data_IF_763207549525
#
_entry.id   IF_763207549525
#
_cell.length_a   1.000
_cell.length_b   1.000
_cell.length_c   1.000
_cell.angle_alpha   90.00
_cell.angle_beta   90.00
_cell.angle_gamma   90.00
#
_symmetry.space_group_name_H-M   'P 1'
#
loop_
_entity.id
_entity.type
_entity.pdbx_description
1 polymer ?
#
# COMPACT_ATOMS: atom_id res chain seq x y z
N UNK A 1 22.49 -22.98 -16.01
CA UNK A 1 22.96 -21.87 -14.94
C UNK A 1 21.06 -21.33 -14.61
N UNK A 2 20.35 -21.31 -13.96
CA UNK A 2 19.16 -20.32 -14.03
C UNK A 2 19.77 -18.91 -13.99
N UNK A 3 19.12 -17.99 -14.42
CA UNK A 3 19.25 -16.12 -13.89
C UNK A 3 18.66 -16.20 -12.97
N UNK A 4 19.61 -15.15 -12.07
CA UNK A 4 18.70 -14.59 -11.15
C UNK A 4 17.20 -14.16 -11.56
N UNK A 5 16.91 -13.95 -12.88
CA UNK A 5 15.84 -13.43 -13.38
C UNK A 5 14.42 -14.78 -13.39
N UNK A 6 14.92 -15.75 -13.21
CA UNK A 6 14.21 -17.00 -13.74
C UNK A 6 13.51 -17.39 -11.67
N UNK A 7 14.60 -17.15 -10.93
CA UNK A 7 13.84 -17.55 -9.61
C UNK A 7 12.84 -16.61 -9.39
N UNK A 8 12.93 -15.09 -9.63
CA UNK A 8 12.19 -13.82 -9.04
C UNK A 8 10.86 -14.52 -9.94
N UNK A 9 10.53 -14.91 -11.20
CA UNK A 9 9.43 -15.19 -12.20
C UNK A 9 9.00 -16.25 -11.71
N UNK A 10 9.54 -17.46 -11.13
CA UNK A 10 9.19 -18.84 -10.79
C UNK A 10 8.83 -18.51 -9.14
N UNK A 11 9.06 -17.22 -8.32
CA UNK A 11 8.18 -16.89 -6.96
C UNK A 11 7.07 -15.87 -7.23
N UNK A 12 7.13 -15.37 -8.23
CA UNK A 12 6.09 -13.94 -8.85
C UNK A 12 4.78 -15.41 -9.32
N UNK A 13 5.01 -16.13 -10.17
CA UNK A 13 4.07 -17.28 -10.76
C UNK A 13 3.60 -17.85 -9.80
N UNK A 14 4.73 -18.91 -8.33
CA UNK A 14 4.13 -19.28 -7.24
C UNK A 14 3.48 -18.73 -6.29
N UNK A 15 3.22 -16.83 -6.25
CA UNK A 15 2.84 -16.39 -5.27
C UNK A 15 1.21 -15.76 -6.17
N UNK A 16 1.55 -15.81 -7.38
CA UNK A 16 0.34 -15.73 -8.09
C UNK A 16 -0.63 -17.06 -8.08
N UNK A 17 -0.43 -17.59 -8.03
CA UNK A 17 -1.44 -19.07 -7.62
C UNK A 17 -1.89 -18.99 -6.41
N UNK A 18 -0.84 -18.64 -5.40
CA UNK A 18 -0.93 -19.00 -3.87
C UNK A 18 -2.13 -18.25 -3.03
N UNK A 19 -2.16 -17.03 -3.60
CA UNK A 19 -3.14 -15.82 -2.70
C UNK A 19 -3.97 -15.40 -4.04
N UNK A 20 -4.38 -16.20 -4.74
CA UNK A 20 -5.84 -15.58 -6.00
C UNK A 20 -6.81 -16.61 -5.25
N UNK A 21 -7.90 -15.57 -5.32
CA UNK A 21 -8.92 -16.38 -5.07
C UNK A 21 -9.42 -17.81 -5.46
N UNK A 22 -9.36 -19.08 -4.89
CA UNK A 22 -9.39 -20.47 -5.51
C UNK A 22 -9.95 -20.49 -6.54
N UNK A 23 -11.33 -19.82 -6.83
CA UNK A 23 -12.32 -19.82 -7.50
C UNK A 23 -11.78 -19.37 -8.87
N UNK A 24 -11.19 -17.97 -8.86
CA UNK A 24 -11.38 -16.97 -10.00
C UNK A 24 -9.90 -16.46 -10.43
N UNK A 25 -8.96 -17.03 -9.19
CA UNK A 25 -7.63 -16.77 -9.74
C UNK A 25 -7.49 -15.03 -9.86
N UNK A 26 -8.12 -14.60 -8.80
CA UNK A 26 -8.08 -12.86 -9.20
C UNK A 26 -8.77 -12.27 -10.57
N UNK A 27 -9.01 -13.23 -11.30
CA UNK A 27 -9.80 -12.51 -12.71
C UNK A 27 -11.10 -13.06 -12.56
N UNK A 28 -11.96 -12.01 -12.24
CA UNK A 28 -13.74 -11.95 -12.25
C UNK A 28 -14.43 -13.20 -13.47
N UNK A 29 -13.30 -12.97 -14.76
CA UNK A 29 -14.14 -13.22 -15.68
C UNK A 29 -14.85 -14.80 -15.13
N UNK A 30 -13.29 -15.68 -14.41
CA UNK A 30 -13.19 -16.81 -14.36
C UNK A 30 -13.79 -17.61 -12.69
N UNK A 31 -14.79 -16.63 -12.62
CA UNK A 31 -15.46 -16.75 -11.25
C UNK A 31 -16.42 -17.42 -11.31
N UNK A 32 -16.93 -18.66 -10.62
CA UNK A 32 -17.82 -19.41 -11.14
C UNK A 32 -19.09 -19.27 -9.26
N UNK A 33 -18.57 -18.59 -9.03
CA UNK A 33 -19.23 -18.53 -7.85
C UNK A 33 -20.20 -17.74 -8.37
N UNK A 34 -21.81 -17.65 -8.16
CA UNK A 34 -22.48 -17.12 -8.75
C UNK A 34 -22.70 -15.92 -8.14
N UNK A 35 -22.22 -15.89 -6.68
CA UNK A 35 -21.97 -14.72 -6.06
C UNK A 35 -20.46 -14.77 -5.21
N UNK A 36 -19.76 -13.50 -5.68
CA UNK A 36 -18.19 -13.42 -4.79
C UNK A 36 -18.60 -12.86 -3.29
N UNK A 37 -18.19 -13.64 -2.30
CA UNK A 37 -18.68 -12.86 -1.17
C UNK A 37 -18.20 -11.80 -0.82
N UNK A 38 -16.48 -11.89 -1.19
CA UNK A 38 -16.27 -9.98 -0.83
C UNK A 38 -16.74 -9.13 -1.64
N UNK A 39 -16.94 -9.45 -3.21
CA UNK A 39 -17.61 -7.94 -3.99
C UNK A 39 -18.95 -7.89 -3.93
N UNK A 40 -20.36 -9.15 -3.41
CA UNK A 40 -21.26 -8.80 -3.24
C UNK A 40 -21.71 -7.95 -2.46
N UNK A 41 -21.45 -7.64 -1.33
CA UNK A 41 -21.83 -6.43 -0.45
C UNK A 41 -20.81 -5.15 -1.05
N UNK A 42 -20.17 -5.47 -1.82
CA UNK A 42 -19.73 -3.79 -2.46
C UNK A 42 -20.38 -3.65 -4.23
N UNK A 43 -20.81 -4.71 -4.71
CA UNK A 43 -21.50 -4.76 -6.07
C UNK A 43 -22.49 -3.76 -6.64
N UNK A 44 -23.31 -3.78 -5.35
CA UNK A 44 -24.48 -2.57 -5.01
C UNK A 44 -24.24 -1.16 -4.99
N UNK A 45 -22.82 -1.07 -4.34
CA UNK A 45 -22.25 0.32 -4.36
C UNK A 45 -22.09 0.66 -5.95
N UNK A 46 -21.60 -0.22 -6.84
CA UNK A 46 -20.92 0.02 -8.63
C UNK A 46 -22.67 0.05 -9.19
N UNK A 47 -23.78 -0.57 -8.91
CA UNK A 47 -24.82 -0.85 -9.95
C UNK A 47 -25.79 0.63 -9.97
N UNK A 48 -25.66 1.46 -9.31
CA UNK A 48 -26.99 2.38 -9.90
C UNK A 48 -25.80 3.86 -9.84
N UNK A 49 -24.22 4.09 -9.91
CA UNK A 49 -23.44 5.14 -9.44
C UNK A 49 -23.28 6.06 -11.27
N UNK A 50 -24.00 6.82 -11.54
CA UNK A 50 -24.15 7.57 -12.20
C UNK A 50 -22.40 8.12 -12.90
N UNK A 51 -22.33 8.50 -11.82
CA UNK A 51 -20.83 9.43 -11.51
C UNK A 51 -19.99 8.63 -12.07
N UNK A 52 -19.30 7.02 -12.15
CA UNK A 52 -18.70 5.65 -12.77
C UNK A 52 -18.89 6.09 -13.67
N UNK A 53 -20.35 6.45 -14.63
CA UNK A 53 -20.32 6.48 -16.40
C UNK A 53 -20.09 7.67 -16.96
N UNK A 54 -19.17 8.68 -16.26
CA UNK A 54 -18.12 9.47 -17.08
C UNK A 54 -17.30 9.30 -16.63
N UNK A 55 -16.36 10.36 -17.94
CA UNK A 55 -15.30 9.89 -18.31
C UNK A 55 -14.46 11.56 -17.19
N UNK A 56 -15.45 12.29 -16.33
CA UNK A 56 -14.97 13.17 -15.74
C UNK A 56 -15.18 13.31 -14.42
N UNK A 57 -14.23 13.36 -13.91
CA UNK A 57 -14.63 12.59 -11.75
C UNK A 57 -14.24 13.87 -11.21
N UNK A 58 -15.12 14.28 -10.31
CA UNK A 58 -14.71 15.16 -9.02
C UNK A 58 -15.70 14.73 -7.73
N UNK A 59 -14.23 14.66 -6.94
CA UNK A 59 -14.67 14.50 -5.69
C UNK A 59 -13.49 14.76 -4.39
N UNK A 60 -13.71 14.90 -3.42
CA UNK A 60 -12.70 14.84 -2.02
C UNK A 60 -11.99 13.95 -2.10
N UNK A 61 -10.56 13.89 -2.51
CA UNK A 61 -9.54 12.64 -2.82
C UNK A 61 -9.06 12.42 -1.64
N UNK A 62 -8.99 11.22 -1.29
CA UNK A 62 -7.87 10.93 0.33
C UNK A 62 -6.96 11.30 -0.65
N UNK A 63 -5.92 11.99 0.51
CA UNK A 63 -4.20 12.07 -0.67
C UNK A 63 -4.17 10.58 -0.47
N UNK A 64 -3.91 10.28 -1.95
CA UNK A 64 -3.67 8.75 -2.48
C UNK A 64 -3.35 8.17 -3.86
N UNK A 65 -2.05 7.90 -4.04
CA UNK A 65 -1.59 7.65 -5.34
C UNK A 65 -1.03 6.34 -5.64
N UNK A 66 -1.78 5.42 -6.80
CA UNK A 66 -1.50 4.14 -6.61
C UNK A 66 0.22 4.06 -7.49
N UNK A 67 1.00 3.09 -7.11
CA UNK A 67 1.69 3.05 -8.60
C UNK A 67 2.27 1.66 -8.47
N UNK A 68 2.37 0.87 -9.99
CA UNK A 68 1.85 -0.42 -10.17
C UNK A 68 3.23 -1.00 -10.64
N UNK A 69 3.45 -2.20 -10.50
CA UNK A 69 4.85 -3.08 -10.21
C UNK A 69 4.92 -3.03 -11.81
N UNK A 70 4.11 -3.24 -12.57
CA UNK A 70 4.14 -4.16 -13.58
C UNK A 70 4.49 -3.13 -14.84
N UNK A 71 5.33 -3.95 -15.56
CA UNK A 71 6.39 -3.09 -16.55
C UNK A 71 7.33 -2.24 -16.22
N UNK A 72 7.94 -2.55 -14.53
CA UNK A 72 9.00 -1.63 -14.24
C UNK A 72 10.26 -1.92 -15.21
N UNK A 73 11.19 -0.49 -15.46
CA UNK A 73 10.91 0.36 -15.05
C UNK A 73 10.19 1.65 -15.13
N UNK A 74 8.72 1.47 -16.25
CA UNK A 74 7.99 1.77 -17.05
C UNK A 74 6.36 1.54 -16.05
N UNK A 75 6.40 2.11 -15.06
CA UNK A 75 4.94 2.23 -14.36
C UNK A 75 3.60 3.14 -14.94
N UNK A 76 2.92 2.26 -14.26
CA UNK A 76 1.26 3.05 -14.22
C UNK A 76 1.27 3.91 -12.90
N UNK A 77 1.24 4.99 -12.67
CA UNK A 77 0.73 5.85 -11.71
C UNK A 77 0.15 7.10 -11.71
N UNK A 78 -0.87 7.13 -10.69
CA UNK A 78 -1.65 8.08 -10.35
C UNK A 78 -2.46 8.35 -9.17
N UNK A 79 -3.39 9.02 -8.94
CA UNK A 79 -4.28 9.40 -8.03
C UNK A 79 -5.38 8.62 -7.77
N UNK A 80 -5.96 8.40 -6.20
CA UNK A 80 -7.04 7.22 -6.45
C UNK A 80 -8.40 8.38 -6.32
N UNK A 81 -9.35 8.96 -6.36
CA UNK A 81 -10.02 9.68 -6.50
C UNK A 81 -11.48 8.66 -6.49
N UNK A 82 -12.26 9.11 -5.44
CA UNK A 82 -13.36 8.54 -4.80
C UNK A 82 -15.10 9.40 -5.79
N UNK A 83 -15.17 9.08 -6.17
CA UNK A 83 -16.53 9.56 -7.43
C UNK A 83 -17.38 10.41 -6.22
N UNK A 84 -17.95 11.41 -6.67
CA UNK A 84 -19.56 12.43 -5.95
C UNK A 84 -18.56 12.91 -4.99
N UNK A 85 -19.32 14.18 -4.29
CA UNK A 85 -19.62 15.15 -3.22
C UNK A 85 -19.14 14.75 -2.30
N UNK A 86 -18.67 13.17 -1.22
CA UNK A 86 -18.65 13.68 0.16
C UNK A 86 -17.70 14.19 0.45
N UNK A 87 -17.45 14.98 1.46
CA UNK A 87 -16.65 15.86 2.22
C UNK A 87 -15.69 15.72 3.06
N UNK A 88 -15.73 14.45 3.32
CA UNK A 88 -14.76 13.50 4.34
C UNK A 88 -14.50 12.81 3.55
N UNK A 89 -13.53 11.84 3.13
CA UNK A 89 -12.71 10.66 2.26
C UNK A 89 -11.52 10.47 3.13
N UNK A 90 -11.40 11.03 4.46
CA UNK A 90 -10.09 10.34 4.95
C UNK A 90 -10.02 9.18 5.57
N UNK A 91 -10.71 8.22 5.58
CA UNK A 91 -11.51 6.99 5.83
C UNK A 91 -10.99 5.82 5.03
N UNK A 92 -11.12 6.78 3.70
CA UNK A 92 -10.89 5.68 2.71
C UNK A 92 -9.25 5.32 2.34
N UNK A 93 -8.58 6.34 3.12
CA UNK A 93 -7.00 5.92 2.84
C UNK A 93 -5.98 6.21 4.44
N UNK A 94 -6.95 5.52 5.11
CA UNK A 94 -5.93 5.82 6.38
C UNK A 94 -5.93 4.77 7.22
N UNK A 95 -5.23 3.45 6.93
CA UNK A 95 -5.21 2.13 7.24
C UNK A 95 -5.09 2.16 9.00
N UNK A 96 -4.22 2.76 9.58
CA UNK A 96 -4.19 2.61 11.21
C UNK A 96 -5.77 3.06 11.58
N UNK A 97 -6.76 3.70 11.35
CA UNK A 97 -7.96 3.26 11.69
C UNK A 97 -9.20 2.17 11.29
N UNK A 98 -8.78 1.34 10.60
CA UNK A 98 -9.43 0.07 9.96
C UNK A 98 -9.69 -0.63 10.79
N UNK A 99 -9.10 -1.01 11.98
CA UNK A 99 -8.64 -2.37 12.59
C UNK A 99 -10.72 -2.41 13.50
N UNK A 100 -11.38 -0.89 13.93
CA UNK A 100 -12.63 -0.79 14.27
C UNK A 100 -14.09 -1.30 12.70
N UNK A 101 -13.43 -1.70 11.73
CA UNK A 101 -14.19 -1.79 10.71
C UNK A 101 -14.16 -3.44 10.07
N UNK A 102 -15.21 -3.45 9.59
CA UNK A 102 -15.52 -5.00 9.02
C UNK A 102 -15.08 -5.02 7.77
N UNK A 103 -14.11 -6.31 7.68
CA UNK A 103 -13.74 -6.69 6.13
C UNK A 103 -14.34 -5.76 4.91
N UNK A 104 -15.35 -6.09 4.53
CA UNK A 104 -16.49 -5.58 3.72
C UNK A 104 -16.51 -4.34 3.97
N UNK A 105 -16.35 -3.64 4.64
CA UNK A 105 -16.45 -2.07 4.86
C UNK A 105 -14.79 -1.22 4.46
N UNK A 106 -13.65 -2.21 4.90
CA UNK A 106 -12.33 -1.85 4.30
C UNK A 106 -12.54 -2.28 2.55
N UNK A 107 -13.12 -3.39 2.27
CA UNK A 107 -13.22 -3.85 0.51
C UNK A 107 -13.64 -2.74 0.44
N UNK A 108 -14.93 -1.94 0.49
CA UNK A 108 -15.91 -0.73 -0.18
C UNK A 108 -14.80 0.45 -0.02
N UNK A 109 -14.32 1.22 1.05
CA UNK A 109 -13.16 2.05 0.97
C UNK A 109 -12.47 1.75 -0.14
N UNK A 110 -11.53 1.15 -0.46
CA UNK A 110 -11.01 0.71 -1.18
C UNK A 110 -11.34 0.86 -3.23
N UNK A 111 -12.14 -0.08 -3.07
CA UNK A 111 -12.88 -0.28 -4.34
C UNK A 111 -13.68 0.82 -4.71
N UNK A 112 -14.27 1.93 -3.86
CA UNK A 112 -14.84 2.73 -4.08
C UNK A 112 -14.08 4.06 -4.99
N UNK A 113 -12.69 3.94 -4.49
CA UNK A 113 -11.30 5.17 -5.12
C UNK A 113 -11.40 4.36 -7.11
N UNK A 114 -11.89 5.48 -7.67
CA UNK A 114 -11.27 5.02 -9.16
C UNK A 114 -9.90 5.39 -9.32
N UNK A 115 -8.68 5.10 -9.98
CA UNK A 115 -7.31 4.95 -10.25
C UNK A 115 -7.64 5.16 -12.02
N UNK A 116 -7.04 6.97 -11.60
CA UNK A 116 -6.36 7.46 -12.76
C UNK A 116 -5.03 6.39 -13.39
N UNK A 117 -4.37 6.18 -14.40
CA UNK A 117 -3.46 5.77 -14.63
C UNK A 117 -2.43 6.60 -15.59
N UNK A 118 -1.37 6.91 -15.69
CA UNK A 118 -0.44 7.04 -16.41
C UNK A 118 1.02 6.38 -16.25
N UNK A 119 1.29 6.20 -17.37
CA UNK A 119 2.43 5.33 -17.77
C UNK A 119 4.12 6.29 -18.06
N UNK A 120 4.95 6.37 -16.83
CA UNK A 120 5.87 6.82 -16.58
C UNK A 120 6.90 6.28 -16.41
N UNK A 121 8.29 6.65 -16.79
CA UNK A 121 9.67 5.91 -16.17
C UNK A 121 9.89 6.75 -14.56
N UNK A 122 10.32 5.44 -13.85
CA UNK A 122 10.37 5.65 -12.40
C UNK A 122 11.46 7.01 -12.41
N UNK A 123 12.50 6.94 -12.75
CA UNK A 123 12.95 7.85 -12.50
C UNK A 123 12.81 9.67 -12.89
N UNK A 124 10.97 9.94 -13.77
CA UNK A 124 10.79 10.76 -14.05
C UNK A 124 10.59 11.48 -12.47
N UNK A 125 10.10 11.21 -11.13
CA UNK A 125 9.47 11.37 -9.83
C UNK A 125 10.42 12.54 -9.69
N UNK A 126 12.12 12.96 -10.18
CA UNK A 126 12.33 14.20 -9.40
C UNK A 126 12.61 15.35 -10.63
N UNK A 127 11.47 14.84 -12.15
CA UNK A 127 11.31 16.11 -13.11
C UNK A 127 9.97 15.62 -13.44
N UNK A 128 9.10 15.86 -12.50
CA UNK A 128 7.79 15.38 -12.74
C UNK A 128 7.10 16.01 -14.13
N UNK A 129 6.07 15.44 -15.06
CA UNK A 129 5.04 16.15 -15.78
C UNK A 129 3.80 16.82 -14.86
N UNK A 130 3.15 17.35 -15.64
CA UNK A 130 1.77 18.28 -14.53
C UNK A 130 1.32 17.48 -13.99
N UNK A 131 1.06 15.69 -14.67
CA UNK A 131 0.02 14.76 -13.90
C UNK A 131 0.94 13.98 -12.63
N UNK A 132 2.12 14.31 -13.10
CA UNK A 132 2.77 13.16 -12.16
C UNK A 132 3.09 14.45 -10.56
N UNK A 133 3.03 15.56 -11.24
CA UNK A 133 3.70 16.90 -10.58
C UNK A 133 2.54 17.05 -9.55
N UNK A 134 0.93 17.04 -9.96
CA UNK A 134 -0.41 17.09 -9.20
C UNK A 134 -0.37 16.11 -8.60
N UNK A 135 -0.33 14.82 -8.60
CA UNK A 135 -0.19 13.55 -7.73
C UNK A 135 1.07 13.50 -6.94
N UNK A 136 1.78 14.11 -7.02
CA UNK A 136 2.80 14.42 -6.33
C UNK A 136 2.43 15.32 -4.43
N UNK A 137 1.85 16.67 -5.40
CA UNK A 137 1.33 17.13 -4.68
C UNK A 137 0.10 16.80 -3.83
N UNK A 138 -0.92 16.20 -4.09
CA UNK A 138 -1.62 15.66 -3.58
C UNK A 138 -1.39 14.49 -2.82
N UNK A 139 -0.16 13.64 -2.63
CA UNK A 139 0.62 12.94 -1.97
C UNK A 139 0.50 13.53 -0.60
N UNK A 140 1.27 14.44 -0.66
CA UNK A 140 1.76 15.78 0.63
C UNK A 140 0.96 15.79 1.85
N UNK A 141 -0.59 15.70 1.33
CA UNK A 141 -1.99 16.35 2.06
C UNK A 141 -1.77 15.31 3.17
N UNK A 142 -2.11 15.68 4.40
CA UNK A 142 -2.56 15.15 5.46
C UNK A 142 -4.24 14.96 5.70
N UNK A 143 -4.89 15.56 4.54
CA UNK A 143 -6.67 15.66 5.14
C UNK A 143 -6.91 15.41 2.89
N UNK A 144 -8.05 14.83 2.87
CA UNK A 144 -8.67 15.14 1.66
C UNK A 144 -8.71 16.19 0.86
N UNK A 145 -8.11 16.07 -0.36
CA UNK A 145 -8.06 17.47 -1.45
C UNK A 145 -9.02 17.51 -2.55
N UNK A 146 -9.97 18.27 -2.47
CA UNK A 146 -10.96 18.19 -4.07
C UNK A 146 -9.89 18.09 -5.54
N UNK A 147 -10.11 17.35 -6.25
CA UNK A 147 -9.54 16.56 -6.89
C UNK A 147 -10.89 16.35 -8.08
N UNK A 148 -10.00 17.17 -9.91
CA UNK A 148 -11.00 16.92 -10.84
C UNK A 148 -9.63 15.87 -11.43
N UNK A 149 -10.42 14.87 -12.06
CA UNK A 149 -9.99 13.78 -13.06
C UNK A 149 -10.34 13.93 -14.48
N UNK A 150 -10.03 14.25 -15.17
CA UNK A 150 -10.37 13.46 -16.63
C UNK A 150 -9.40 12.37 -17.08
N UNK A 151 -10.76 10.95 -17.80
CA UNK A 151 -10.23 10.31 -18.20
C UNK A 151 -10.43 10.51 -19.82
N UNK A 152 -9.80 8.95 -20.27
CA UNK A 152 -9.58 9.28 -21.96
C UNK A 152 -10.71 8.05 -21.76
N UNK A 153 -11.04 7.29 -21.20
CA UNK A 153 -12.41 6.55 -21.48
C UNK A 153 -13.07 6.30 -19.73
N UNK A 154 -14.62 5.64 -19.90
CA UNK A 154 -15.29 5.55 -19.22
C UNK A 154 -14.20 4.25 -17.99
N UNK A 155 -14.11 4.28 -16.90
CA UNK A 155 -13.27 3.77 -15.53
C UNK A 155 -14.36 2.59 -15.60
N UNK A 156 -13.39 1.24 -15.41
CA UNK A 156 -13.37 -0.39 -15.56
C UNK A 156 -12.61 -1.24 -14.37
N UNK A 157 -13.41 -1.67 -13.51
CA UNK A 157 -13.36 -2.77 -12.64
C UNK A 157 -12.84 -3.88 -13.41
N UNK A 158 -11.27 -3.93 -13.33
CA UNK A 158 -10.65 -5.24 -14.26
C UNK A 158 -9.69 -5.50 -12.64
N UNK A 159 -9.72 -7.14 -12.73
CA UNK A 159 -9.33 -7.70 -11.60
C UNK A 159 -8.79 -6.85 -10.33
N UNK A 160 -9.74 -6.41 -9.06
CA UNK A 160 -9.93 -4.95 -8.71
C UNK A 160 -8.48 -6.01 -7.20
N UNK A 161 -8.23 -7.09 -7.33
CA UNK A 161 -7.88 -8.13 -5.94
C UNK A 161 -6.28 -8.61 -6.70
N UNK A 162 -5.50 -8.25 -6.14
CA UNK A 162 -3.98 -8.83 -6.23
C UNK A 162 -3.71 -9.03 -4.60
N UNK A 163 -2.81 -10.28 -5.25
CA UNK A 163 -1.75 -10.53 -4.02
C UNK A 163 -1.03 -10.19 -3.16
N UNK A 164 -0.12 -8.89 -3.98
CA UNK A 164 0.56 -8.08 -2.87
C UNK A 164 0.26 -6.63 -3.35
N UNK A 165 -0.92 -6.47 -3.42
CA UNK A 165 -1.41 -5.12 -3.45
C UNK A 165 -2.84 -4.43 -3.21
N UNK A 166 -2.88 -3.77 -2.29
CA UNK A 166 -4.13 -3.40 -1.78
C UNK A 166 -5.53 -3.37 -3.01
N UNK A 167 -6.63 -3.76 -2.84
CA UNK A 167 -7.55 -3.65 -3.86
C UNK A 167 -7.50 -2.50 -4.99
N UNK A 168 -7.83 -2.13 -5.70
CA UNK A 168 -8.06 -1.09 -6.52
C UNK A 168 -9.50 -1.28 -7.25
N UNK A 169 -9.95 -0.21 -7.22
CA UNK A 169 -11.24 0.59 -7.83
C UNK A 169 -11.47 0.34 -9.12
N UNK A 170 -12.15 0.68 -10.15
CA UNK A 170 -12.33 1.10 -11.61
C UNK A 170 -11.28 1.80 -11.63
N UNK A 171 -10.59 1.30 -13.52
CA UNK A 171 -9.64 2.62 -13.54
C UNK A 171 -9.54 2.58 -15.13
N UNK A 172 -8.94 4.21 -15.66
CA UNK A 172 -8.88 4.22 -16.98
C UNK A 172 -7.61 4.91 -17.06
N UNK A 173 -6.75 5.53 -18.19
CA UNK A 173 -6.11 6.29 -18.57
C UNK A 173 -6.01 8.04 -18.16
N UNK A 174 -5.56 8.58 -17.58
CA UNK A 174 -5.58 9.86 -17.50
C UNK A 174 -4.97 10.73 -18.36
N UNK A 175 -6.30 11.63 -18.81
CA UNK A 175 -6.09 12.82 -20.09
C UNK A 175 -5.50 14.25 -19.26
N UNK A 176 -6.18 14.67 -17.65
CA UNK A 176 -5.78 15.44 -16.77
C UNK A 176 -6.12 15.33 -15.55
N UNK A 177 -5.08 15.71 -15.01
CA UNK A 177 -6.26 15.70 -13.41
C UNK A 177 -5.02 17.46 -13.12
N UNK A 178 -6.50 17.66 -11.68
CA UNK A 178 -6.17 19.01 -11.12
C UNK A 178 -6.51 18.89 -9.33
N UNK A 179 -5.91 19.92 -9.00
CA UNK A 179 -6.15 19.67 -7.61
C UNK A 179 -7.60 21.66 -7.51
N UNK A 180 -8.87 21.27 -7.05
CA UNK A 180 -9.65 22.02 -6.86
C UNK A 180 -9.41 22.91 -5.44
N UNK A 181 -8.61 22.51 -4.38
CA UNK A 181 -8.34 23.09 -3.22
C UNK A 181 -6.92 22.74 -3.21
N UNK A 182 -6.11 23.58 -2.15
CA UNK A 182 -5.02 23.77 -1.85
C UNK A 182 -4.54 22.67 -0.73
N UNK A 183 -3.58 21.80 -1.16
CA UNK A 183 -3.24 20.85 0.17
C UNK A 183 -3.07 21.19 1.46
N UNK A 184 -3.73 20.65 2.24
CA UNK A 184 -2.63 20.58 4.05
C UNK A 184 -1.83 19.77 3.74
N UNK A 185 -0.33 20.48 3.95
CA UNK A 185 0.60 19.48 4.38
C UNK A 185 1.15 20.10 5.65
N UNK A 186 1.93 18.85 6.54
CA UNK A 186 3.06 19.42 7.65
C UNK A 186 3.99 19.14 7.27
N UNK A 187 4.37 20.84 8.32
CA UNK A 187 5.66 21.03 7.78
C UNK A 187 6.57 20.37 7.76
N UNK A 188 6.55 19.40 8.36
CA UNK A 188 7.59 18.05 8.24
C UNK A 188 7.86 17.64 7.31
N UNK A 189 6.72 17.24 6.53
CA UNK A 189 6.84 16.54 5.13
C UNK A 189 7.25 18.16 3.99
N UNK A 190 6.40 18.66 4.29
CA UNK A 190 6.75 19.96 3.05
C UNK A 190 8.78 20.05 2.84
N UNK A 191 9.49 20.10 4.62
CA UNK A 191 10.51 20.27 4.84
C UNK A 191 11.72 19.14 4.25
N UNK A 192 11.24 17.60 4.51
CA UNK A 192 11.97 16.53 3.75
C UNK A 192 11.56 16.31 2.60
N UNK A 193 10.65 16.82 1.91
CA UNK A 193 10.49 16.84 0.33
C UNK A 193 11.22 17.95 -0.30
N UNK A 194 11.45 18.88 0.01
CA UNK A 194 12.11 20.18 -0.10
C UNK A 194 13.67 20.14 -0.28
N UNK A 195 14.37 19.25 1.00
CA UNK A 195 15.58 18.62 1.11
C UNK A 195 15.80 17.67 0.22
N UNK A 196 16.85 17.85 -0.71
CA UNK A 196 17.51 16.95 -2.02
C UNK A 196 18.49 15.99 -1.24
N UNK A 197 19.22 16.62 0.01
CA UNK A 197 20.09 15.72 0.29
C UNK A 197 20.02 14.58 1.36
N UNK A 198 18.86 14.95 1.74
CA UNK A 198 18.32 13.95 2.93
C UNK A 198 18.68 12.74 2.92
N UNK A 199 19.13 11.44 3.24
CA UNK A 199 18.63 10.19 2.35
C UNK A 199 17.44 9.50 2.84
N UNK A 200 16.83 8.70 1.84
CA UNK A 200 14.88 7.95 2.13
C UNK A 200 14.60 7.38 3.52
N UNK A 201 15.83 6.92 4.14
CA UNK A 201 15.72 6.06 4.77
C UNK A 201 15.55 7.10 6.32
N UNK A 202 16.74 8.07 6.22
CA UNK A 202 16.74 8.92 7.30
C UNK A 202 15.22 10.03 7.39
N UNK A 203 14.71 10.31 6.49
CA UNK A 203 13.70 11.23 6.21
C UNK A 203 12.40 9.72 6.39
N UNK A 204 12.15 8.65 6.21
CA UNK A 204 11.02 7.86 6.62
C UNK A 204 11.07 7.43 8.05
N UNK A 205 12.59 7.65 8.98
CA UNK A 205 12.51 7.46 10.42
C UNK A 205 12.33 8.87 11.02
N UNK A 206 12.38 10.24 10.90
CA UNK A 206 12.41 11.32 11.00
C UNK A 206 10.86 11.66 11.27
N UNK A 207 10.25 11.21 9.59
CA UNK A 207 8.68 11.78 9.90
C UNK A 207 8.09 10.67 10.73
N UNK A 208 7.96 9.65 11.12
CA UNK A 208 7.71 8.72 11.74
C UNK A 208 7.64 9.22 13.45
N UNK A 209 8.60 9.13 13.80
CA UNK A 209 8.98 10.24 14.86
C UNK A 209 8.20 11.51 15.22
N UNK A 210 8.00 12.39 14.12
CA UNK A 210 7.06 13.57 14.26
C UNK A 210 5.77 13.61 13.96
N UNK A 211 5.28 12.11 14.52
CA UNK A 211 3.80 11.47 13.91
C UNK A 211 3.16 11.64 12.86
N UNK A 212 4.03 11.75 12.13
CA UNK A 212 3.28 11.35 10.38
C UNK A 212 2.94 9.70 10.56
N UNK A 213 1.86 9.59 10.34
CA UNK A 213 1.34 8.38 9.89
C UNK A 213 2.00 7.44 8.68
N UNK A 214 2.18 6.24 9.26
CA UNK A 214 2.97 5.28 8.28
C UNK A 214 2.01 5.03 7.04
N UNK A 215 1.24 5.00 6.94
CA UNK A 215 0.53 5.34 5.28
C UNK A 215 0.68 6.47 4.66
N UNK A 216 0.86 7.84 5.35
CA UNK A 216 1.09 8.95 4.65
C UNK A 216 3.18 8.58 4.46
N UNK A 217 3.73 8.11 4.97
CA UNK A 217 4.80 7.75 4.28
C UNK A 217 5.02 7.26 3.70
N UNK A 218 4.34 5.86 3.30
CA UNK A 218 4.44 5.21 2.26
C UNK A 218 4.38 5.94 0.80
N UNK A 219 2.90 6.68 1.42
CA UNK A 219 2.96 7.45 -0.20
C UNK A 219 3.65 8.26 -0.68
N UNK A 220 4.12 9.36 0.28
CA UNK A 220 5.03 9.99 -0.15
C UNK A 220 6.57 9.16 -0.65
N UNK A 221 7.04 8.34 -0.05
CA UNK A 221 8.05 7.25 -0.83
C UNK A 221 7.41 6.61 -2.32
N UNK A 222 6.91 6.09 -2.29
CA UNK A 222 5.92 5.83 -3.41
C UNK A 222 5.82 6.13 -4.48
N UNK A 223 5.02 7.89 -4.26
CA UNK A 223 5.50 8.99 -5.53
C UNK A 223 7.18 9.81 -5.50
N UNK A 224 7.92 9.00 -4.74
CA UNK A 224 9.29 9.88 -5.07
C UNK A 224 9.71 10.96 -4.87
N UNK A 225 9.09 11.27 -3.49
CA UNK A 225 9.15 12.46 -2.64
C UNK A 225 10.62 12.50 -2.02
N UNK A 226 10.57 11.46 -1.29
CA UNK A 226 11.51 11.18 -0.43
C UNK A 226 12.97 10.76 -0.65
N UNK A 227 14.43 11.28 -0.51
CA UNK A 227 15.62 10.95 -0.79
C UNK A 227 16.60 11.90 -1.27
N UNK A 228 17.83 11.76 -1.88
CA UNK A 228 18.42 12.22 -2.61
C UNK A 228 18.33 12.75 -4.03
N UNK A 229 18.33 13.90 -4.40
CA UNK A 229 17.59 14.52 -5.68
C UNK A 229 17.48 13.46 -6.83
N UNK A 230 18.90 12.87 -7.01
CA UNK A 230 19.61 11.64 -8.24
C UNK A 230 18.98 11.01 -7.96
N UNK A 231 18.31 10.37 -6.85
CA UNK A 231 17.53 8.71 -6.25
C UNK A 231 16.57 8.42 -6.11
N UNK A 232 15.77 10.28 -6.07
CA UNK A 232 14.24 10.00 -6.33
C UNK A 232 13.62 9.01 -7.66
N UNK A 233 12.81 8.17 -7.42
CA UNK A 233 12.06 7.20 -8.07
C UNK A 233 10.89 7.05 -7.63
N UNK A 234 9.78 6.83 -8.72
CA UNK A 234 8.67 6.29 -8.35
C UNK A 234 8.86 4.75 -8.28
N UNK A 235 8.52 4.19 -6.69
CA UNK A 235 8.41 2.87 -6.39
C UNK A 235 6.81 2.25 -6.17
N UNK A 236 6.79 1.43 -7.18
CA UNK A 236 5.00 0.19 -6.70
C UNK A 236 4.96 0.81 -5.06
N UNK A 237 3.50 0.89 -4.88
CA UNK A 237 3.08 0.67 -3.95
C UNK A 237 3.55 -0.30 -2.78
N UNK A 238 3.08 -1.56 -2.93
CA UNK A 238 4.01 -2.40 -2.80
C UNK A 238 5.46 -2.65 -2.11
N UNK A 239 6.16 -2.73 -3.29
CA UNK A 239 7.64 -2.24 -2.45
C UNK A 239 7.95 -0.97 -1.57
N UNK A 240 6.82 -0.04 -1.62
CA UNK A 240 7.07 1.69 -0.52
C UNK A 240 6.27 0.82 0.55
N UNK A 241 5.13 -0.06 0.99
CA UNK A 241 4.84 -0.97 2.15
C UNK A 241 5.91 -1.52 3.07
N UNK A 242 6.62 -2.73 2.12
CA UNK A 242 7.48 -3.42 2.82
C UNK A 242 9.05 -2.31 3.01
N UNK A 243 9.20 -1.38 2.07
CA UNK A 243 10.53 -0.53 2.58
C UNK A 243 10.19 0.17 3.74
N UNK A 244 9.14 0.68 3.85
CA UNK A 244 8.79 1.72 4.52
C UNK A 244 8.95 0.81 6.07
N UNK A 245 8.13 -0.01 5.91
CA UNK A 245 8.02 -1.21 7.52
C UNK A 245 9.70 -1.63 7.53
N UNK A 246 10.36 -2.06 6.76
CA UNK A 246 11.73 -2.43 7.30
C UNK A 246 12.68 -1.26 7.00
N UNK A 247 12.69 0.03 7.33
CA UNK A 247 13.30 1.31 7.69
C UNK A 247 12.87 1.74 9.07
N UNK A 248 11.64 1.26 9.10
CA UNK A 248 10.83 1.43 10.60
C UNK A 248 11.34 0.68 11.53
N UNK A 249 10.94 -0.46 11.26
CA UNK A 249 11.16 -1.75 12.12
C UNK A 249 12.83 -1.89 12.49
N UNK A 250 13.75 -1.51 11.38
CA UNK A 250 15.13 -1.15 11.74
C UNK A 250 15.82 -0.46 12.98
N UNK A 251 14.46 1.33 13.07
CA UNK A 251 15.11 2.00 13.58
C UNK A 251 14.31 2.21 15.38
N UNK A 252 12.91 1.58 15.21
CA UNK A 252 12.08 0.89 16.31
C UNK A 252 13.13 -0.48 16.93
N UNK A 253 14.14 -1.28 16.56
CA UNK A 253 14.49 -2.59 16.87
C UNK A 253 15.57 -2.05 18.29
N UNK A 254 16.41 -0.84 17.41
CA UNK A 254 17.51 -0.46 18.43
C UNK A 254 16.83 0.12 19.67
N UNK A 255 15.69 0.88 19.65
CA UNK A 255 14.68 1.48 20.75
C UNK A 255 14.66 0.17 21.63
N UNK A 256 13.96 -0.98 21.10
CA UNK A 256 14.23 -2.28 21.79
C UNK A 256 15.02 -2.64 22.84
N UNK A 257 16.02 -2.59 22.20
CA UNK A 257 17.19 -2.85 22.95
C UNK A 257 17.53 -2.40 23.67
N UNK A 258 17.02 -0.82 24.26
CA UNK A 258 17.61 0.28 25.08
C UNK A 258 16.11 0.23 26.68
N UNK A 259 15.65 -0.98 26.13
CA UNK A 259 14.42 -1.04 27.46
C UNK A 259 14.84 -2.16 28.35
N UNK A 260 14.61 -2.33 29.32
CA UNK A 260 15.13 -3.35 30.48
C UNK A 260 14.49 -4.80 29.84
N UNK A 261 14.84 -5.68 29.90
CA UNK A 261 14.72 -7.18 29.54
C UNK A 261 13.46 -7.87 31.17
N UNK A 262 12.39 -8.29 30.23
CA UNK A 262 11.59 -9.08 30.54
C UNK A 262 11.71 -10.20 31.48
N UNK A 263 11.51 -10.29 32.59
CA UNK A 263 11.84 -11.47 33.77
C UNK A 263 10.96 -12.62 32.97
N UNK A 264 10.29 -12.50 32.67
CA UNK A 264 9.07 -14.03 32.40
C UNK A 264 8.32 -13.96 31.13
N UNK A 265 7.55 -15.60 30.71
CA UNK A 265 7.19 -15.46 29.62
C UNK A 265 5.85 -14.41 29.85
N UNK A 266 5.93 -13.82 28.43
CA UNK A 266 4.30 -13.18 28.17
C UNK A 266 3.58 -13.59 26.92
N UNK A 267 2.43 -13.39 27.10
CA UNK A 267 1.85 -14.11 26.08
C UNK A 267 0.39 -13.22 25.61
N UNK A 268 0.28 -12.36 24.45
CA UNK A 268 -0.21 -11.42 23.79
C UNK A 268 -1.02 -11.94 22.86
N UNK A 269 -2.12 -11.41 22.16
CA UNK A 269 -3.02 -11.88 21.12
C UNK A 269 -4.00 -10.98 20.87
N UNK A 270 -4.37 -10.40 19.91
CA UNK A 270 -5.51 -9.62 19.46
C UNK A 270 -5.98 -9.94 17.82
N UNK A 271 -7.13 -10.02 17.68
CA UNK A 271 -8.10 -10.71 16.73
C UNK A 271 -8.95 -9.22 15.89
N UNK A 272 -8.51 -9.12 14.84
CA UNK A 272 -9.26 -7.95 13.66
C UNK A 272 -9.06 -8.34 12.03
N UNK A 273 -9.69 -7.91 11.70
CA UNK A 273 -10.71 -7.95 10.36
C UNK A 273 -9.96 -9.94 9.26
N UNK A 274 -10.62 -10.29 10.24
CA UNK A 274 -10.58 -11.68 10.13
C UNK A 274 -9.04 -12.70 10.21
N UNK A 275 -7.89 -11.88 10.93
CA UNK A 275 -6.97 -12.28 11.52
C UNK A 275 -6.53 -12.14 12.41
N UNK A 276 -5.84 -13.58 13.32
CA UNK A 276 -5.37 -13.39 14.72
C UNK A 276 -4.27 -13.17 14.60
N UNK A 277 -3.55 -12.33 15.64
CA UNK A 277 -1.91 -12.67 15.81
C UNK A 277 -1.72 -12.43 17.40
N UNK A 278 -1.32 -13.67 17.53
CA UNK A 278 -0.06 -14.04 19.15
C UNK A 278 1.02 -13.48 19.04
N UNK A 279 1.54 -13.16 20.14
CA UNK A 279 2.97 -12.53 20.15
C UNK A 279 3.35 -13.23 21.57
N UNK A 280 4.32 -14.32 21.44
CA UNK A 280 5.12 -14.87 22.92
C UNK A 280 6.25 -14.25 22.63
N UNK A 281 6.61 -13.84 24.28
CA UNK A 281 7.89 -12.58 24.48
C UNK A 281 8.80 -13.99 25.31
N UNK A 282 10.31 -14.09 25.10
CA UNK A 282 11.22 -14.43 25.97
C UNK A 282 11.59 -13.44 26.64
N UNK A 283 12.35 -13.99 27.75
CA UNK A 283 13.48 -12.76 28.54
C UNK A 283 14.89 -13.04 27.93
N UNK A 284 14.74 -12.52 26.62
CA UNK A 284 16.39 -13.01 25.92
C UNK A 284 16.37 -11.57 25.42
N UNK A 285 17.60 -11.67 24.34
CA UNK A 285 18.15 -10.63 23.37
C UNK A 285 17.22 -10.46 22.52
N UNK A 286 16.99 -9.41 21.80
CA UNK A 286 15.38 -9.13 20.85
C UNK A 286 16.10 -10.10 19.16
N UNK A 287 15.22 -11.53 19.17
CA UNK A 287 15.42 -12.48 18.04
C UNK A 287 13.71 -12.47 17.85
N UNK A 288 13.33 -12.85 16.53
CA UNK A 288 11.94 -12.99 16.81
C UNK A 288 12.10 -14.07 15.57
N UNK A 289 11.04 -15.11 15.39
CA UNK A 289 10.52 -15.95 14.55
C UNK A 289 8.96 -15.61 14.32
N UNK A 290 8.46 -14.80 12.97
CA UNK A 290 6.90 -15.22 12.73
C UNK A 290 6.77 -16.62 11.71
N UNK A 291 5.60 -16.67 12.35
CA UNK A 291 4.80 -18.04 11.55
C UNK A 291 3.71 -17.31 11.43
N UNK A 292 3.16 -17.51 9.53
CA UNK A 292 2.06 -16.78 9.54
C UNK A 292 1.33 -18.16 8.88
N UNK A 293 0.21 -18.87 9.01
CA UNK A 293 -0.91 -19.55 8.51
C UNK A 293 -2.20 -19.33 8.23
N UNK A 294 -2.40 -19.75 6.66
CA UNK A 294 -3.49 -19.48 5.89
C UNK A 294 -4.22 -20.66 6.78
N UNK A 295 -6.02 -20.07 7.10
CA UNK A 295 -6.93 -20.97 7.36
C UNK A 295 -7.76 -21.45 6.24
N UNK A 296 -6.67 -22.44 5.50
CA UNK A 296 -7.47 -22.75 3.68
C UNK A 296 -7.28 -24.50 4.13
N UNK A 297 -7.43 -24.91 4.68
CA UNK A 297 -7.17 -26.11 5.05
C UNK A 297 -7.44 -26.57 6.58
N UNK A 298 -8.02 -27.99 6.82
CA UNK A 298 -7.65 -28.61 8.34
C UNK A 298 -7.04 -28.33 9.11
N UNK A 299 -5.52 -28.37 8.95
CA UNK A 299 -4.21 -28.07 9.21
C UNK A 299 -3.56 -27.77 8.65
N UNK A 300 -3.79 -26.38 8.62
CA UNK A 300 -2.40 -25.29 7.76
C UNK A 300 -0.89 -25.49 8.19
N UNK A 301 -0.01 -25.50 7.32
CA UNK A 301 0.86 -25.66 7.97
C UNK A 301 1.92 -24.15 7.99
N UNK A 302 2.34 -23.65 9.09
CA UNK A 302 2.95 -22.50 8.91
C UNK A 302 4.36 -22.51 8.41
N UNK A 303 4.46 -21.14 7.08
CA UNK A 303 5.25 -20.95 7.00
C UNK A 303 6.23 -19.96 8.02
N UNK A 304 7.29 -19.74 8.02
CA UNK A 304 8.05 -18.99 8.93
C UNK A 304 9.37 -18.27 8.48
N UNK A 305 9.36 -17.33 9.04
CA UNK A 305 10.72 -16.62 8.80
C UNK A 305 11.74 -16.26 10.23
N UNK A 306 12.59 -15.61 10.35
CA UNK A 306 13.18 -15.64 11.87
C UNK A 306 14.34 -14.41 11.42
N UNK A 307 14.88 -14.05 12.51
CA UNK A 307 15.83 -12.94 12.51
C UNK A 307 16.58 -13.54 14.31
N UNK A 308 18.05 -13.69 14.01
CA UNK A 308 19.09 -13.87 15.47
C UNK A 308 18.95 -12.32 15.84
N UNK A 309 19.70 -12.20 17.16
CA UNK A 309 20.08 -10.98 17.40
C UNK A 309 20.93 -9.69 16.78
N UNK A 310 21.60 -10.43 15.85
CA UNK A 310 22.80 -9.64 14.83
C UNK A 310 21.82 -9.00 13.40
N UNK A 311 20.46 -9.45 13.09
CA UNK A 311 19.54 -9.12 12.32
C UNK A 311 20.00 -10.25 11.26
N UNK A 312 19.07 -9.97 9.97
CA UNK A 312 19.62 -11.08 8.54
C UNK A 312 20.05 -9.73 7.67
N UNK A 313 21.05 -11.09 7.03
CA UNK A 313 21.44 -10.27 5.88
C UNK A 313 20.71 -11.17 4.33
N UNK A 314 19.96 -11.74 4.63
CA UNK A 314 18.85 -11.96 3.57
C UNK A 314 17.82 -12.00 3.27
N UNK A 315 16.64 -11.22 2.38
CA UNK A 315 15.74 -11.23 2.55
C UNK A 315 14.67 -12.03 2.80
N UNK A 316 13.61 -12.18 3.56
CA UNK A 316 12.98 -13.11 4.17
C UNK A 316 11.43 -13.54 2.91
N UNK A 317 12.06 -14.38 2.83
CA UNK A 317 11.32 -15.18 1.15
C UNK A 317 9.97 -16.05 0.91
N UNK A 318 10.12 -16.14 2.18
CA UNK A 318 8.52 -17.08 2.90
C UNK A 318 7.61 -16.15 3.41
N UNK A 319 7.39 -15.34 4.27
CA UNK A 319 6.46 -14.43 4.84
C UNK A 319 6.71 -13.10 3.93
N UNK A 320 7.79 -12.82 3.78
CA UNK A 320 7.78 -11.45 2.55
C UNK A 320 7.21 -10.82 3.53
N UNK A 321 6.44 -9.81 3.45
CA UNK A 321 5.48 -7.89 3.91
C UNK A 321 5.51 -8.56 5.02
N UNK A 322 4.93 -9.76 5.68
CA UNK A 322 4.07 -9.51 7.22
C UNK A 322 5.39 -9.86 8.53
N UNK A 323 6.51 -9.84 7.49
CA UNK A 323 8.14 -9.64 8.22
C UNK A 323 8.39 -8.73 9.00
N UNK A 324 7.88 -7.40 7.89
CA UNK A 324 9.02 -6.51 8.36
C UNK A 324 7.68 -5.30 8.90
N UNK A 325 6.35 -6.09 9.18
CA UNK A 325 5.27 -5.22 9.85
C UNK A 325 4.96 -5.30 11.39
#
# INVERSE_FOLDING_TARGET
MASPEDGIRETLSEIRREVSCRVCRGDIKRCRLAICPYLDRVRAWFTDRRDLRSTDLFGASPPSAFVGSWGYPKVLAGPLVPPGQERDTSVLDHSESWLQYELSEILRFRLSLVRGKAARRVAEARAPDPILATVQEAAMASRPIDTEMWLERKPVLVSPFSARAPPSGPSADIRKVELASNPQVPRRVDELVSDTDVRAGEAVVDLYSHGIAQSHITRIFSVGLLGTKERRRLVPTEWSITAVDDLLARGLVDRVREHPWIAEHEVYSATGVANTVGILLFPQAFMFEVLEAWNLASNPTPIHDHEFAKGRTTYPDQITGAYHA
#
